data_IF_039274448804
#
_entry.id   IF_039274448804
#
_cell.length_a   1.000
_cell.length_b   1.000
_cell.length_c   1.000
_cell.angle_alpha   90.00
_cell.angle_beta   90.00
_cell.angle_gamma   90.00
#
_symmetry.space_group_name_H-M   'P 1'
#
loop_
_entity.id
_entity.type
_entity.pdbx_description
1 polymer ?
#
# COMPACT_ATOMS: atom_id res chain seq x y z
N UNK A 1 13.67 4.87 10.04
CA UNK A 1 12.87 4.14 8.89
C UNK A 1 13.48 3.44 7.81
N UNK A 2 12.83 2.30 7.38
CA UNK A 2 12.96 2.24 5.70
C UNK A 2 11.91 2.01 5.40
N UNK A 3 12.04 2.14 3.70
CA UNK A 3 10.64 1.83 2.82
C UNK A 3 11.06 0.37 1.95
N UNK A 4 10.48 -0.54 2.03
CA UNK A 4 11.19 -2.07 1.64
C UNK A 4 9.57 -2.87 1.36
N UNK A 5 10.01 -3.68 0.05
CA UNK A 5 9.07 -3.94 -0.33
C UNK A 5 8.22 -5.06 0.95
N UNK A 6 7.06 -5.52 0.87
CA UNK A 6 5.90 -6.18 1.88
C UNK A 6 6.89 -7.82 1.94
N UNK A 7 6.48 -8.49 2.61
CA UNK A 7 7.20 -10.13 2.77
C UNK A 7 6.21 -10.88 4.06
N UNK A 8 5.89 -11.83 4.11
CA UNK A 8 4.95 -12.77 5.45
C UNK A 8 5.34 -12.63 6.59
N UNK A 9 6.93 -12.55 6.59
CA UNK A 9 6.92 -12.09 8.52
C UNK A 9 6.71 -10.49 8.87
N UNK A 10 6.17 -9.94 8.20
CA UNK A 10 5.88 -8.28 8.43
C UNK A 10 4.25 -8.24 8.39
N UNK A 11 3.34 -9.63 8.29
CA UNK A 11 2.20 -9.90 7.87
C UNK A 11 1.26 -9.16 9.10
N UNK A 12 1.48 -9.63 10.51
CA UNK A 12 1.22 -9.11 11.65
C UNK A 12 1.23 -8.27 12.07
N UNK A 13 2.61 -7.33 11.78
CA UNK A 13 3.06 -5.83 11.98
C UNK A 13 2.07 -5.05 10.93
N UNK A 14 1.96 -5.52 9.76
CA UNK A 14 1.19 -5.12 8.57
C UNK A 14 -0.47 -4.53 9.27
N UNK A 15 -0.91 -5.77 9.61
CA UNK A 15 -2.11 -6.04 10.16
C UNK A 15 -3.00 -4.81 11.08
N UNK A 16 -1.56 -5.37 12.34
CA UNK A 16 -1.63 -4.23 13.68
C UNK A 16 -2.06 -2.44 13.04
N UNK A 17 -0.67 -2.32 11.87
CA UNK A 17 -0.60 -0.95 11.50
C UNK A 17 -1.95 -0.44 10.32
N UNK A 18 -2.37 -1.20 9.79
CA UNK A 18 -3.78 -1.15 9.38
C UNK A 18 -5.20 -0.89 10.19
N UNK A 19 -5.49 -1.63 11.21
CA UNK A 19 -6.29 -1.97 12.07
C UNK A 19 -6.30 -0.15 12.92
N UNK A 20 -5.14 -0.33 13.62
CA UNK A 20 -4.89 1.48 14.33
C UNK A 20 -4.56 2.43 13.43
N UNK A 21 -4.50 2.32 12.29
CA UNK A 21 -4.13 3.27 11.85
C UNK A 21 -5.92 4.04 11.02
N UNK A 22 -6.93 3.06 10.74
CA UNK A 22 -8.59 3.06 10.67
C UNK A 22 -9.08 3.03 11.46
N UNK A 23 -8.50 2.72 12.99
CA UNK A 23 -9.35 3.49 14.18
C UNK A 23 -10.63 4.52 14.45
N UNK A 24 -9.56 5.45 14.29
CA UNK A 24 -10.14 7.02 13.94
C UNK A 24 -10.19 7.74 12.82
N UNK A 25 -11.09 6.85 11.70
CA UNK A 25 -11.06 6.95 10.25
C UNK A 25 -12.75 6.60 10.25
N UNK A 26 -13.60 6.85 8.89
CA UNK A 26 -14.63 6.42 8.39
C UNK A 26 -14.56 5.15 8.29
N UNK A 27 -13.32 4.46 8.01
CA UNK A 27 -13.11 3.11 7.62
C UNK A 27 -12.67 1.98 9.26
N UNK A 28 -12.86 2.39 10.36
CA UNK A 28 -13.00 1.94 11.46
C UNK A 28 -13.79 0.64 11.54
N UNK A 29 -14.60 0.10 10.50
CA UNK A 29 -15.13 -1.26 10.50
C UNK A 29 -14.56 -2.34 9.75
N UNK A 30 -13.47 -1.88 8.56
CA UNK A 30 -12.68 -2.39 7.64
C UNK A 30 -11.54 -3.25 8.75
N UNK A 31 -11.81 -4.46 8.94
CA UNK A 31 -10.92 -5.45 10.08
C UNK A 31 -10.66 -6.52 9.06
N UNK A 32 -9.44 -6.10 8.25
CA UNK A 32 -8.83 -7.47 7.98
C UNK A 32 -8.29 -8.48 8.73
N UNK A 33 -8.24 -9.88 9.36
CA UNK A 33 -7.13 -10.64 9.91
C UNK A 33 -6.42 -11.58 9.48
N UNK A 34 -6.12 -11.54 7.73
CA UNK A 34 -5.16 -11.63 6.76
C UNK A 34 -4.34 -10.47 5.57
N UNK A 35 -3.51 -10.36 5.57
CA UNK A 35 -3.24 -9.57 4.40
C UNK A 35 -4.15 -9.67 3.00
N UNK A 36 -4.69 -8.87 2.42
CA UNK A 36 -5.58 -9.09 1.31
C UNK A 36 -4.72 -9.52 0.19
N UNK A 37 -5.33 -10.25 -1.06
CA UNK A 37 -4.19 -10.84 -2.40
C UNK A 37 -5.11 -10.33 -3.13
N UNK A 38 -4.61 -9.74 -4.45
CA UNK A 38 -5.33 -9.14 -5.55
C UNK A 38 -5.91 -10.36 -6.62
N UNK A 39 -5.81 -11.87 -6.53
CA UNK A 39 -6.43 -12.36 -7.58
C UNK A 39 -4.94 -12.65 -8.84
N UNK A 40 -3.83 -12.25 -8.32
CA UNK A 40 -2.60 -12.32 -9.53
C UNK A 40 -2.58 -11.14 -10.02
N UNK A 41 -3.38 -10.39 -9.83
CA UNK A 41 -2.55 -8.88 -10.43
C UNK A 41 -1.31 -8.51 -10.04
N UNK A 42 -0.86 -7.70 -11.26
CA UNK A 42 0.66 -7.24 -10.59
C UNK A 42 0.09 -5.91 -8.87
N UNK A 43 1.09 -6.19 -8.15
CA UNK A 43 0.60 -5.24 -7.14
C UNK A 43 2.40 -4.27 -7.16
N UNK A 44 2.04 -3.02 -6.31
CA UNK A 44 3.05 -2.63 -5.28
C UNK A 44 2.96 -2.69 -3.74
N UNK A 45 3.84 -3.23 -3.12
CA UNK A 45 3.02 -3.27 -1.92
C UNK A 45 4.41 -3.34 -1.01
N UNK A 46 4.19 -2.14 -0.43
CA UNK A 46 5.69 -1.42 0.16
C UNK A 46 5.33 -1.22 1.81
N UNK A 47 6.35 -1.19 2.72
CA UNK A 47 6.51 -1.10 3.86
C UNK A 47 7.12 -0.17 5.05
N UNK A 48 6.44 0.93 5.38
CA UNK A 48 7.90 1.63 6.29
C UNK A 48 8.25 0.92 7.65
N UNK A 49 9.42 0.53 7.43
CA UNK A 49 9.86 -0.29 8.86
C UNK A 49 10.75 0.53 9.84
N UNK A 50 10.39 0.55 10.94
CA UNK A 50 11.65 0.78 12.09
C UNK A 50 11.58 -0.07 13.12
N UNK A 51 12.89 -0.50 13.71
CA UNK A 51 13.00 -1.28 14.51
C UNK A 51 12.35 -2.48 14.51
N UNK A 52 12.36 -2.48 13.12
CA UNK A 52 11.44 -4.07 12.55
C UNK A 52 10.12 -4.31 13.11
N UNK A 53 9.30 -3.34 13.51
CA UNK A 53 7.96 -2.89 13.15
C UNK A 53 7.39 -1.85 12.11
N UNK A 54 7.04 -2.45 11.54
CA UNK A 54 5.43 -1.95 10.26
C UNK A 54 5.19 -1.16 10.85
N UNK A 55 5.59 0.48 10.63
CA UNK A 55 4.92 1.87 10.46
C UNK A 55 4.40 2.43 9.93
N UNK A 56 4.15 2.11 8.45
CA UNK A 56 3.12 2.73 7.84
C UNK A 56 3.28 1.16 6.48
N UNK A 57 2.21 1.70 6.22
CA UNK A 57 1.83 0.83 4.52
C UNK A 57 1.54 1.44 3.49
N UNK A 58 1.74 0.98 1.94
CA UNK A 58 0.92 1.13 0.78
C UNK A 58 0.82 -0.08 -0.25
N UNK A 59 -0.16 -0.52 -0.55
CA UNK A 59 -0.57 -1.08 -1.29
C UNK A 59 -1.20 -0.59 -2.68
N UNK A 60 -0.79 -1.02 -4.47
CA UNK A 60 -1.00 -0.49 -5.13
C UNK A 60 -1.21 -1.53 -6.21
N UNK A 61 -2.72 -1.64 -6.36
CA UNK A 61 -2.69 -2.45 -7.61
C UNK A 61 -2.79 -2.14 -8.92
N UNK A 62 -2.05 -2.89 -10.15
CA UNK A 62 -2.09 -2.18 -11.33
C UNK A 62 -2.92 -2.68 -12.39
N UNK A 63 -3.84 -1.71 -13.05
CA UNK A 63 -4.50 -2.55 -13.96
C UNK A 63 -3.94 -3.41 -15.44
N UNK A 64 -4.18 -4.54 -15.79
CA UNK A 64 -3.58 -5.08 -16.87
C UNK A 64 -4.86 -5.25 -17.82
N UNK A 65 -4.52 -4.94 -19.51
CA UNK A 65 -5.20 -5.12 -20.19
C UNK A 65 -6.87 -6.00 -20.06
N UNK A 66 -6.55 -7.01 -19.30
CA UNK A 66 -8.13 -7.91 -19.09
C UNK A 66 -8.73 -7.46 -17.93
N UNK A 67 -8.38 -6.59 -17.31
CA UNK A 67 -8.41 -6.16 -15.69
C UNK A 67 -8.39 -4.66 -15.57
N UNK A 68 -8.97 -3.79 -16.37
CA UNK A 68 -8.90 -2.31 -16.17
C UNK A 68 -9.73 -1.77 -15.60
N UNK A 69 -9.48 -1.69 -13.71
CA UNK A 69 -10.09 -0.90 -13.07
C UNK A 69 -10.45 0.55 -12.89
N UNK A 70 -9.29 1.07 -13.35
CA UNK A 70 -9.05 2.69 -13.27
C UNK A 70 -9.88 3.47 -14.34
N UNK A 71 -10.26 4.64 -14.55
CA UNK A 71 -11.17 5.04 -15.65
C UNK A 71 -10.65 6.69 -15.87
N UNK A 72 -10.43 7.10 -15.25
CA UNK A 72 -9.26 8.63 -15.47
C UNK A 72 -8.75 9.12 -16.49
N UNK A 73 -8.39 7.69 -17.85
CA UNK A 73 -7.06 8.08 -18.48
C UNK A 73 -7.76 7.17 -19.51
N UNK A 74 -7.45 7.06 -20.77
CA UNK A 74 -7.55 6.40 -21.89
C UNK A 74 -6.68 5.08 -21.58
N UNK A 75 -5.00 4.78 -21.01
CA UNK A 75 -4.07 4.34 -20.47
C UNK A 75 -4.04 3.03 -19.50
N UNK A 76 -3.54 1.75 -19.36
CA UNK A 76 -3.50 1.59 -18.12
C UNK A 76 -3.00 2.50 -16.65
N UNK A 77 -3.98 2.13 -15.74
CA UNK A 77 -3.21 2.72 -14.15
C UNK A 77 -3.09 1.91 -13.39
N UNK A 78 -3.46 2.69 -11.89
CA UNK A 78 -3.22 2.16 -10.92
C UNK A 78 -4.36 2.72 -9.77
N UNK A 79 -4.55 2.06 -8.83
CA UNK A 79 -5.24 1.86 -7.69
C UNK A 79 -4.63 1.69 -6.28
N UNK A 80 -4.99 2.73 -5.20
CA UNK A 80 -4.24 2.43 -4.25
C UNK A 80 -5.01 1.90 -3.18
N UNK A 81 -5.49 0.34 -3.08
CA UNK A 81 -6.43 0.19 -1.95
C UNK A 81 -6.23 0.41 -0.76
N UNK A 82 -4.77 0.73 -0.40
CA UNK A 82 -4.40 0.86 1.34
C UNK A 82 -3.39 1.61 1.51
N UNK A 83 -3.45 3.30 1.99
CA UNK A 83 -2.32 3.52 2.20
C UNK A 83 -2.71 4.16 4.12
N UNK A 84 -1.73 3.82 4.80
CA UNK A 84 -1.97 4.01 6.31
C UNK A 84 -0.41 3.91 6.92
N UNK A 85 -0.53 4.77 7.91
CA UNK A 85 0.18 5.44 9.16
C UNK A 85 0.21 5.06 10.25
N UNK A 86 0.79 3.93 11.13
CA UNK A 86 0.61 3.80 12.34
C UNK A 86 0.31 5.20 13.45
N UNK A 87 -0.97 5.22 13.98
CA UNK A 87 -1.01 6.61 14.96
C UNK A 87 0.11 7.08 15.63
N UNK A 88 0.83 6.50 16.25
CA UNK A 88 2.10 7.12 16.81
C UNK A 88 3.18 7.68 15.65
N UNK A 89 2.91 7.32 14.73
CA UNK A 89 4.00 7.52 13.54
C UNK A 89 3.27 8.40 12.97
N UNK A 90 2.06 9.56 13.12
CA UNK A 90 1.86 10.00 11.75
C UNK A 90 2.59 11.34 11.86
N UNK A 91 2.08 12.41 10.72
CA UNK A 91 2.17 13.58 10.73
C UNK A 91 4.13 13.71 10.36
N UNK A 92 4.91 12.61 10.26
CA UNK A 92 6.09 12.74 10.09
C UNK A 92 6.62 12.52 8.47
N UNK A 93 5.44 12.95 7.70
CA UNK A 93 5.75 12.41 6.60
C UNK A 93 6.15 10.94 5.84
N UNK A 94 5.61 9.90 6.37
CA UNK A 94 5.43 8.98 6.20
C UNK A 94 4.74 8.31 4.84
N UNK A 95 3.43 8.49 5.33
CA UNK A 95 2.66 8.32 4.12
C UNK A 95 3.11 9.30 2.53
N UNK A 96 3.53 9.97 2.73
CA UNK A 96 4.35 11.20 1.30
C UNK A 96 5.40 10.14 0.63
N UNK A 97 6.33 9.68 1.55
CA UNK A 97 7.85 8.67 1.40
C UNK A 97 7.03 7.71 0.42
N UNK A 98 5.97 7.09 1.17
CA UNK A 98 5.37 5.27 0.78
C UNK A 98 4.89 5.83 -0.28
N UNK A 99 3.84 6.89 -1.04
CA UNK A 99 3.23 7.45 -2.10
C UNK A 99 4.34 7.47 -3.18
N UNK A 100 5.50 8.28 -3.04
CA UNK A 100 6.46 8.57 -3.76
C UNK A 100 7.80 6.89 -3.82
N UNK A 101 7.66 6.57 -3.25
CA UNK A 101 8.65 5.03 -3.71
C UNK A 101 7.24 4.14 -4.35
N UNK A 102 6.48 4.15 -4.03
CA UNK A 102 5.14 3.84 -5.15
C UNK A 102 5.22 4.48 -6.36
N UNK A 103 5.40 5.56 -6.42
CA UNK A 103 4.85 6.45 -7.93
C UNK A 103 6.42 5.95 -9.17
N UNK A 104 7.68 6.23 -8.09
CA UNK A 104 9.21 5.11 -8.21
C UNK A 104 8.90 3.95 -8.88
N UNK A 105 8.40 2.61 -8.54
CA UNK A 105 7.77 1.60 -8.97
C UNK A 105 7.06 1.44 -9.94
N UNK A 106 5.70 2.42 -10.43
CA UNK A 106 5.13 2.11 -11.02
C UNK A 106 5.96 2.74 -12.55
N UNK A 107 6.16 3.71 -12.20
CA UNK A 107 7.20 4.02 -13.52
C UNK A 107 8.36 3.46 -14.27
N UNK A 108 8.91 2.38 -13.65
CA UNK A 108 9.76 1.60 -13.82
C UNK A 108 9.18 0.51 -14.72
N UNK A 109 7.32 -0.03 -14.53
CA UNK A 109 6.65 -1.10 -15.24
C UNK A 109 6.90 -0.30 -16.85
N UNK A 110 7.49 -1.60 -17.76
CA UNK A 110 7.34 -1.21 -19.03
C UNK A 110 6.17 -1.03 -19.72
N UNK A 111 4.82 -1.00 -19.16
CA UNK A 111 3.73 -0.73 -20.04
C UNK A 111 3.14 0.81 -20.01
N UNK A 112 4.04 1.56 -19.39
CA UNK A 112 3.12 3.15 -19.05
C UNK A 112 3.82 3.77 -20.07
N UNK A 113 4.13 3.72 -20.82
CA UNK A 113 4.23 4.68 -22.07
C UNK A 113 2.97 4.73 -23.18
#
# INVERSE_FOLDING_TARGET
MKIIPYAPQYEESWLRCRVLAYLHTAMYEDVEIEKPTFDGRPTIELIAVENDIVIGIIDVVLDTEELKTTLLSEGLGAFIPVIAVHPDHQSKGIGLQLYEAALTSFSGCPNTR
#
